data_IF_793284703779
#
_entry.id   IF_793284703779
#
_cell.length_a   1.000
_cell.length_b   1.000
_cell.length_c   1.000
_cell.angle_alpha   90.00
_cell.angle_beta   90.00
_cell.angle_gamma   90.00
#
_symmetry.space_group_name_H-M   'P 1'
#
loop_
_entity.id
_entity.type
_entity.pdbx_description
1 polymer ?
#
# COMPACT_ATOMS: atom_id res chain seq x y z
N UNK A 1 32.38 4.27 -60.54
CA UNK A 1 31.10 4.55 -59.86
C UNK A 1 30.61 3.44 -59.09
N UNK A 2 30.98 2.91 -58.25
CA UNK A 2 30.64 1.46 -57.57
C UNK A 2 30.96 1.52 -55.93
N UNK A 3 31.84 2.89 -55.09
CA UNK A 3 32.61 2.54 -54.07
C UNK A 3 31.28 3.05 -53.25
N UNK A 4 30.20 4.04 -53.95
CA UNK A 4 29.20 5.18 -52.95
C UNK A 4 28.24 4.58 -52.68
N UNK A 5 27.91 3.10 -53.66
CA UNK A 5 26.57 2.51 -53.66
C UNK A 5 26.49 1.16 -52.89
N UNK A 6 28.04 0.86 -52.78
CA UNK A 6 27.89 -0.33 -51.55
C UNK A 6 27.68 0.19 -50.26
N UNK A 7 28.36 1.59 -49.87
CA UNK A 7 28.34 2.20 -48.47
C UNK A 7 27.09 2.26 -48.28
N UNK A 8 26.30 2.77 -49.27
CA UNK A 8 24.68 3.28 -48.69
C UNK A 8 23.62 2.05 -48.17
N UNK A 9 24.42 0.90 -49.35
CA UNK A 9 23.49 -0.81 -49.15
C UNK A 9 23.73 -1.33 -47.75
N UNK A 10 25.18 -1.02 -47.42
CA UNK A 10 25.40 -1.67 -45.97
C UNK A 10 24.70 -0.94 -44.43
N UNK A 11 24.78 0.38 -44.82
CA UNK A 11 24.13 1.25 -43.60
C UNK A 11 22.42 1.14 -43.97
N UNK A 12 21.87 0.47 -44.50
CA UNK A 12 20.31 0.78 -44.92
C UNK A 12 19.87 -0.92 -44.01
N UNK A 13 20.80 -2.02 -44.53
CA UNK A 13 20.49 -3.55 -44.26
C UNK A 13 20.89 -3.53 -42.01
N UNK A 14 21.48 -2.51 -42.18
CA UNK A 14 21.88 -2.51 -40.30
C UNK A 14 20.54 -1.90 -39.53
N UNK A 15 19.82 -1.24 -40.63
CA UNK A 15 18.32 -0.70 -39.72
C UNK A 15 17.23 -1.67 -40.15
N UNK A 16 17.53 -2.89 -40.38
CA UNK A 16 16.33 -4.34 -40.51
C UNK A 16 16.44 -5.29 -39.66
N UNK A 17 17.46 -5.18 -38.48
CA UNK A 17 17.68 -6.48 -37.61
C UNK A 17 17.92 -6.17 -36.08
N UNK A 18 16.97 -5.14 -35.68
CA UNK A 18 16.54 -5.23 -34.27
C UNK A 18 14.78 -5.45 -34.23
N UNK A 19 14.67 -6.70 -34.49
CA UNK A 19 13.14 -7.05 -34.19
C UNK A 19 12.96 -6.75 -33.09
N UNK A 20 11.78 -7.46 -33.26
CA UNK A 20 11.01 -6.79 -31.51
C UNK A 20 11.43 -7.78 -30.07
N UNK A 21 12.67 -6.73 -29.21
CA UNK A 21 12.59 -7.38 -28.03
C UNK A 21 11.47 -6.67 -27.35
N UNK A 22 10.25 -7.08 -27.46
CA UNK A 22 9.68 -6.18 -26.12
C UNK A 22 10.26 -6.42 -25.15
N UNK A 23 10.95 -5.39 -24.39
CA UNK A 23 11.02 -4.99 -23.26
C UNK A 23 10.05 -5.12 -22.43
N UNK A 24 10.43 -6.71 -21.68
CA UNK A 24 9.68 -6.24 -20.10
C UNK A 24 10.88 -5.68 -19.37
N UNK A 25 10.22 -4.28 -18.67
CA UNK A 25 10.27 -3.67 -17.59
C UNK A 25 11.15 -5.24 -17.31
N UNK A 26 12.13 -5.49 -17.16
CA UNK A 26 12.63 -6.20 -16.01
C UNK A 26 12.20 -5.76 -14.82
N UNK A 27 11.49 -6.76 -13.24
CA UNK A 27 11.79 -6.37 -12.22
C UNK A 27 13.31 -5.77 -11.84
N UNK A 28 13.22 -4.52 -11.41
CA UNK A 28 14.66 -3.91 -11.00
C UNK A 28 14.73 -4.32 -9.88
N UNK A 29 15.69 -5.14 -9.62
CA UNK A 29 16.53 -5.83 -8.86
C UNK A 29 16.64 -4.80 -7.58
N UNK A 30 16.10 -4.09 -6.66
CA UNK A 30 16.18 -3.85 -5.50
C UNK A 30 16.07 -4.15 -4.63
N UNK A 31 16.65 -5.80 -4.32
CA UNK A 31 16.16 -6.39 -3.15
C UNK A 31 17.35 -5.49 -2.19
N UNK A 32 16.50 -4.67 -1.23
CA UNK A 32 16.68 -4.21 -0.09
C UNK A 32 15.53 -3.38 0.35
N UNK A 33 14.69 -4.46 0.91
CA UNK A 33 13.74 -3.88 2.11
C UNK A 33 12.29 -3.44 1.59
N UNK A 34 11.55 -4.37 1.31
CA UNK A 34 10.07 -4.59 0.51
C UNK A 34 9.01 -5.50 1.00
N UNK A 35 9.55 -7.07 1.69
CA UNK A 35 8.85 -7.76 1.33
C UNK A 35 8.28 -8.04 2.95
N UNK A 36 9.01 -7.66 3.93
CA UNK A 36 8.95 -8.00 6.02
C UNK A 36 7.12 -7.00 6.19
N UNK A 37 7.17 -5.62 5.71
CA UNK A 37 6.17 -4.77 6.11
C UNK A 37 4.78 -5.35 5.28
N UNK A 38 5.10 -5.94 3.80
CA UNK A 38 4.30 -6.09 3.66
C UNK A 38 3.39 -7.17 3.73
N UNK A 39 4.18 -8.01 4.47
CA UNK A 39 3.36 -9.61 4.45
C UNK A 39 2.42 -9.26 5.93
N UNK A 40 3.53 -7.78 7.15
CA UNK A 40 2.39 -7.55 8.06
C UNK A 40 1.35 -7.23 7.94
N UNK A 41 1.55 -6.37 6.99
CA UNK A 41 -0.05 -5.57 6.34
C UNK A 41 -1.22 -6.10 6.22
N UNK A 42 -0.73 -7.41 5.91
CA UNK A 42 -1.22 -8.07 4.94
C UNK A 42 -2.19 -9.40 5.87
N UNK A 43 -1.48 -10.10 7.06
CA UNK A 43 -1.68 -10.81 7.84
C UNK A 43 -3.02 -9.80 8.85
N UNK A 44 -2.76 -8.32 8.74
CA UNK A 44 -3.47 -7.31 9.74
C UNK A 44 -5.10 -7.11 9.11
N UNK A 45 -4.83 -7.23 7.66
CA UNK A 45 -5.77 -6.77 6.75
C UNK A 45 -6.86 -8.51 6.86
N UNK A 46 -6.42 -9.68 6.73
CA UNK A 46 -6.73 -10.82 6.78
C UNK A 46 -7.32 -10.80 8.63
N UNK A 47 -6.63 -10.91 9.64
CA UNK A 47 -7.37 -10.03 10.96
C UNK A 47 -8.49 -9.77 11.10
N UNK A 48 -8.27 -8.15 10.45
CA UNK A 48 -9.82 -7.48 10.83
C UNK A 48 -10.64 -8.10 9.95
N UNK A 49 -10.62 -8.89 8.90
CA UNK A 49 -11.53 -9.16 8.19
C UNK A 49 -12.35 -10.73 9.01
N UNK A 50 -11.37 -11.52 8.89
CA UNK A 50 -11.66 -12.54 10.46
C UNK A 50 -12.59 -11.75 11.82
N UNK A 51 -12.35 -11.08 11.94
CA UNK A 51 -13.15 -10.44 13.28
C UNK A 51 -13.85 -9.21 12.65
N UNK A 52 -14.43 -9.04 11.77
CA UNK A 52 -15.84 -9.07 11.07
C UNK A 52 -15.87 -6.79 11.33
N UNK A 53 -14.60 -6.37 10.96
CA UNK A 53 -13.80 -4.44 11.14
C UNK A 53 -14.13 -4.52 9.52
N UNK A 54 -13.57 -5.36 9.20
CA UNK A 54 -13.75 -5.06 7.14
C UNK A 54 -14.93 -6.11 7.01
N UNK A 55 -15.79 -5.84 5.87
CA UNK A 55 -16.64 -6.96 5.32
C UNK A 55 -15.58 -7.01 4.40
N UNK A 56 -15.64 -9.50 4.69
CA UNK A 56 -14.89 -9.77 3.45
C UNK A 56 -14.83 -9.88 1.46
N UNK A 57 -16.43 -9.56 1.53
CA UNK A 57 -17.12 -9.33 0.52
C UNK A 57 -16.85 -7.71 -0.03
N UNK A 58 -16.07 -6.92 0.43
CA UNK A 58 -15.62 -5.63 -0.11
C UNK A 58 -14.56 -5.70 -1.10
N UNK A 59 -14.79 -4.86 -1.94
CA UNK A 59 -13.27 -5.01 -2.63
C UNK A 59 -12.15 -4.12 -2.75
N UNK A 60 -11.35 -4.63 -2.59
CA UNK A 60 -10.04 -4.58 -2.40
C UNK A 60 -9.50 -3.15 -3.65
N UNK A 61 -9.59 -2.18 -3.63
CA UNK A 61 -9.28 -0.79 -4.35
C UNK A 61 -7.92 -0.82 -5.00
N UNK A 62 -6.87 -0.34 -3.78
CA UNK A 62 -5.60 -0.12 -3.74
C UNK A 62 -5.15 0.45 -2.34
N UNK A 63 -3.77 0.44 -2.58
CA UNK A 63 -3.36 0.98 -1.61
C UNK A 63 -2.62 2.69 -1.84
N UNK A 64 -2.90 3.39 -0.58
CA UNK A 64 -2.73 4.71 -0.92
C UNK A 64 -1.48 5.28 0.43
N UNK A 65 -0.59 5.43 0.32
CA UNK A 65 0.24 6.60 0.76
C UNK A 65 1.12 7.80 0.47
N UNK A 66 1.43 8.72 1.62
CA UNK A 66 1.80 9.93 1.23
C UNK A 66 2.89 9.96 0.67
N UNK A 67 3.30 10.63 -0.42
CA UNK A 67 4.78 10.57 -1.26
C UNK A 67 5.09 11.59 -0.98
N UNK A 68 6.38 12.25 -0.11
CA UNK A 68 7.08 13.12 -0.29
C UNK A 68 8.34 13.13 -0.54
N UNK A 69 9.00 14.18 -0.83
CA UNK A 69 10.41 14.67 -1.79
C UNK A 69 11.58 13.59 -1.61
N UNK A 70 11.19 12.84 -0.55
CA UNK A 70 12.70 11.78 -0.92
C UNK A 70 11.88 9.75 -1.03
N UNK A 71 10.64 9.87 -1.52
CA UNK A 71 10.05 9.10 -1.66
C UNK A 71 8.82 8.92 -0.66
N UNK A 72 7.90 7.00 -0.46
CA UNK A 72 6.83 7.17 0.04
C UNK A 72 6.98 7.27 1.76
N UNK A 73 6.03 8.68 1.85
CA UNK A 73 6.07 8.85 3.40
C UNK A 73 4.56 8.74 4.23
N UNK A 74 4.93 8.16 5.52
CA UNK A 74 2.99 8.81 6.59
C UNK A 74 2.69 7.06 6.11
N UNK A 75 1.47 6.56 6.84
CA UNK A 75 0.72 5.54 6.99
C UNK A 75 0.54 5.00 5.60
N UNK A 76 0.33 4.02 5.34
CA UNK A 76 -0.49 3.09 4.14
C UNK A 76 -1.84 2.98 4.59
N UNK A 77 -2.80 3.60 3.65
CA UNK A 77 -4.45 3.50 3.62
C UNK A 77 -4.46 2.30 2.36
N UNK A 78 -5.21 1.29 2.90
CA UNK A 78 -5.86 0.10 1.98
C UNK A 78 -7.26 0.57 2.00
N UNK A 79 -7.86 0.80 0.73
CA UNK A 79 -8.72 1.67 0.09
C UNK A 79 -9.93 0.00 -0.42
N UNK A 80 -10.71 0.24 0.09
CA UNK A 80 -12.15 -0.69 -0.23
C UNK A 80 -13.61 -0.24 -0.64
N UNK A 81 -14.46 -0.65 -1.54
CA UNK A 81 -15.25 -0.37 -1.79
C UNK A 81 -16.39 -1.44 -1.16
N UNK A 82 -17.25 -0.24 -0.32
CA UNK A 82 -18.07 -1.79 0.05
C UNK A 82 -19.78 -1.19 -0.75
N UNK A 83 -20.32 -0.48 -1.82
CA UNK A 83 -21.10 -0.41 -2.91
C UNK A 83 -21.30 0.69 -3.61
N UNK A 84 -21.86 0.76 -4.47
CA UNK A 84 -21.69 1.71 -5.68
C UNK A 84 -21.52 3.26 -4.92
N UNK A 85 -20.18 3.88 -5.07
CA UNK A 85 -20.28 4.92 -4.88
C UNK A 85 -19.55 5.35 -3.16
N UNK A 86 -19.42 4.40 -2.52
CA UNK A 86 -18.90 3.84 -1.00
C UNK A 86 -17.77 3.66 -0.85
N UNK A 87 -16.94 3.93 -0.42
CA UNK A 87 -15.97 3.40 -0.34
C UNK A 87 -15.28 3.67 1.38
N UNK A 88 -14.05 3.03 2.02
CA UNK A 88 -13.15 3.29 2.51
C UNK A 88 -12.60 3.44 2.71
N UNK A 89 -10.98 3.84 3.67
CA UNK A 89 -9.82 3.15 3.95
C UNK A 89 -9.59 2.50 5.34
N UNK A 90 -8.50 2.09 5.32
CA UNK A 90 -7.47 1.44 6.37
C UNK A 90 -6.45 1.68 6.64
N UNK A 91 -6.40 2.75 7.67
CA UNK A 91 -5.00 3.16 7.79
C UNK A 91 -4.31 2.25 8.91
N UNK A 92 -3.08 1.58 8.91
CA UNK A 92 -1.99 1.25 9.58
C UNK A 92 -0.89 1.94 10.05
N UNK A 93 -1.34 1.93 11.70
CA UNK A 93 -0.19 2.93 11.69
C UNK A 93 0.89 1.93 13.00
N UNK A 94 1.48 1.55 12.54
CA UNK A 94 2.80 0.65 13.38
C UNK A 94 3.26 2.01 15.04
N UNK A 95 3.02 1.52 15.91
CA UNK A 95 2.83 1.91 17.48
C UNK A 95 3.74 1.33 18.04
N UNK A 96 5.09 1.83 18.47
CA UNK A 96 6.21 1.30 19.26
C UNK A 96 6.56 2.25 20.12
N UNK A 97 7.19 2.28 21.56
CA UNK A 97 6.89 2.88 22.44
C UNK A 97 8.15 1.56 23.72
N UNK A 98 9.12 2.86 23.73
CA UNK A 98 10.29 2.52 24.63
C UNK A 98 10.22 2.31 26.51
N UNK A 99 8.75 2.65 26.91
CA UNK A 99 8.39 2.50 28.45
C UNK A 99 7.37 1.93 28.28
N UNK A 100 7.02 1.20 29.40
CA UNK A 100 5.33 0.87 29.91
C UNK A 100 4.49 2.09 29.47
N UNK A 101 3.21 1.69 29.27
CA UNK A 101 2.22 2.68 29.29
C UNK A 101 1.01 2.74 28.86
N UNK A 102 -0.27 3.11 28.57
CA UNK A 102 -1.33 3.56 27.76
C UNK A 102 -1.29 4.43 27.01
N UNK A 103 -1.79 3.61 25.94
CA UNK A 103 -2.30 4.09 24.35
C UNK A 103 -3.59 3.94 23.93
N UNK A 104 -4.67 5.33 23.91
CA UNK A 104 -6.07 4.94 23.91
C UNK A 104 -6.64 4.09 24.49
N UNK A 105 -6.08 3.56 25.60
CA UNK A 105 -7.10 2.31 26.68
C UNK A 105 -6.11 1.11 26.85
N UNK A 106 -5.30 0.96 25.78
CA UNK A 106 -4.71 -0.12 25.80
C UNK A 106 -3.19 -0.05 26.25
N UNK A 107 -2.92 -0.75 27.42
CA UNK A 107 -1.86 -1.31 28.61
C UNK A 107 -0.92 -1.94 27.46
N UNK A 108 0.30 -1.45 27.28
CA UNK A 108 0.99 -1.91 26.16
C UNK A 108 2.75 -2.15 26.95
N UNK A 109 3.21 -3.03 26.70
CA UNK A 109 5.02 -3.55 27.84
C UNK A 109 5.97 -2.56 27.34
N UNK A 110 6.82 -2.31 27.48
CA UNK A 110 8.28 -1.67 27.07
C UNK A 110 8.72 -2.87 25.58
N UNK A 111 8.92 -1.94 24.98
CA UNK A 111 9.50 -2.88 23.56
C UNK A 111 7.86 -2.98 22.92
N UNK A 112 6.90 -3.23 23.53
CA UNK A 112 5.93 -3.76 22.85
C UNK A 112 5.74 -3.18 21.36
N UNK A 113 5.43 -3.93 20.23
CA UNK A 113 4.81 -3.11 18.99
C UNK A 113 3.49 -3.67 19.19
N UNK A 114 2.68 -2.48 18.56
CA UNK A 114 1.26 -2.81 18.20
C UNK A 114 0.51 -1.85 16.96
N UNK A 115 -0.41 -2.28 16.75
CA UNK A 115 -0.73 -1.17 15.91
C UNK A 115 -2.00 -0.53 15.77
N UNK A 116 -2.15 0.81 15.64
CA UNK A 116 -3.27 1.55 15.22
C UNK A 116 -3.88 1.32 14.25
N UNK A 117 -5.20 0.48 13.60
CA UNK A 117 -5.87 0.57 13.09
C UNK A 117 -6.84 1.64 12.58
N UNK A 118 -7.08 2.59 11.78
CA UNK A 118 -7.74 4.07 11.81
C UNK A 118 -8.84 3.70 10.61
N UNK A 119 -10.07 3.10 10.77
CA UNK A 119 -11.19 3.29 9.73
C UNK A 119 -11.86 4.41 9.18
N UNK A 120 -11.91 4.57 8.33
CA UNK A 120 -12.48 6.10 7.54
C UNK A 120 -13.10 5.99 5.94
N UNK A 121 -14.64 6.21 6.20
CA UNK A 121 -15.66 6.53 4.97
C UNK A 121 -14.99 7.25 4.48
N UNK A 122 -14.19 7.43 3.05
CA UNK A 122 -13.91 8.34 2.19
C UNK A 122 -14.53 8.32 0.65
N UNK A 123 -14.36 9.34 -0.08
CA UNK A 123 -14.54 9.55 -1.59
C UNK A 123 -13.04 8.68 -2.34
N UNK A 124 -13.65 8.32 -3.63
CA UNK A 124 -12.38 7.47 -4.26
C UNK A 124 -12.73 8.29 -5.74
N UNK A 125 -11.22 8.19 -6.17
CA UNK A 125 -11.13 8.31 -7.90
C UNK A 125 -10.34 8.00 -8.31
N UNK A 126 -10.82 6.87 -9.04
CA UNK A 126 -10.14 5.90 -9.46
C UNK A 126 -9.24 5.89 -10.43
N UNK A 127 -9.56 6.96 -11.15
CA UNK A 127 -9.01 7.68 -12.42
C UNK A 127 -8.17 8.57 -12.33
N UNK A 128 -7.89 8.64 -10.82
CA UNK A 128 -6.20 9.70 -10.47
C UNK A 128 -4.79 8.89 -11.25
N UNK A 129 -4.83 9.98 -11.52
CA UNK A 129 -2.88 9.73 -12.26
C UNK A 129 -1.45 9.89 -11.22
N UNK A 130 -2.12 10.77 -9.72
CA UNK A 130 -1.58 10.56 -8.93
C UNK A 130 -2.05 9.84 -7.67
N UNK A 131 -1.07 9.32 -6.81
CA UNK A 131 -1.72 8.29 -5.72
C UNK A 131 -2.39 9.84 -4.55
N UNK A 132 -2.41 10.21 -4.37
CA UNK A 132 -2.66 11.74 -3.50
C UNK A 132 -3.43 12.41 -4.11
N UNK A 133 -3.73 11.92 -5.39
CA UNK A 133 -5.77 12.49 -5.77
C UNK A 133 -6.34 11.19 -5.64
N UNK A 134 -5.88 9.93 -5.35
CA UNK A 134 -7.37 8.99 -5.27
C UNK A 134 -8.16 9.01 -4.19
N UNK A 135 -7.59 9.33 -2.89
CA UNK A 135 -8.50 9.64 -1.96
C UNK A 135 -8.44 11.14 -1.93
N UNK A 136 -9.84 11.48 -2.09
CA UNK A 136 -10.49 13.52 -2.75
C UNK A 136 -10.95 13.70 -1.52
N UNK A 137 -11.86 13.07 -0.48
CA UNK A 137 -12.23 13.34 0.78
C UNK A 137 -12.34 12.39 1.53
N UNK A 138 -12.46 12.80 3.33
CA UNK A 138 -12.57 12.17 4.21
C UNK A 138 -13.56 12.93 4.62
N UNK A 139 -15.00 11.39 5.30
CA UNK A 139 -16.29 11.61 5.64
C UNK A 139 -16.69 10.94 7.58
N UNK A 140 -17.51 11.40 7.57
CA UNK A 140 -17.87 10.44 8.97
C UNK A 140 -16.84 10.64 10.13
N UNK A 141 -17.72 9.54 10.70
CA UNK A 141 -16.71 9.58 12.06
C UNK A 141 -15.41 8.17 11.48
N UNK A 142 -14.40 8.64 12.66
CA UNK A 142 -13.38 8.04 12.27
C UNK A 142 -13.64 6.82 13.39
N UNK A 143 -13.58 5.23 13.08
CA UNK A 143 -13.59 4.48 14.19
C UNK A 143 -12.18 3.47 14.59
N UNK A 144 -11.48 3.58 15.84
CA UNK A 144 -10.10 3.41 15.93
C UNK A 144 -9.87 1.78 16.61
N UNK A 145 -9.08 1.15 16.10
CA UNK A 145 -8.86 -0.10 16.69
C UNK A 145 -7.61 -0.24 17.09
N UNK A 146 -6.92 -1.40 18.24
CA UNK A 146 -5.67 -1.84 18.40
C UNK A 146 -5.74 -3.18 18.01
N UNK A 147 -4.46 -3.50 17.05
CA UNK A 147 -4.18 -4.73 16.46
C UNK A 147 -3.36 -5.05 17.28
N UNK A 148 -2.48 -6.12 18.47
CA UNK A 148 -1.48 -6.18 18.74
C UNK A 148 -0.88 -7.46 19.27
N UNK A 149 -0.08 -8.08 19.28
CA UNK A 149 0.74 -9.58 19.25
C UNK A 149 1.58 -9.69 17.97
N UNK A 150 1.88 -11.13 17.73
CA UNK A 150 2.48 -11.48 17.08
C UNK A 150 1.39 -12.20 15.89
N UNK A 151 2.12 -12.45 14.21
CA UNK A 151 1.43 -12.38 13.09
C UNK A 151 0.55 -13.84 13.32
N UNK A 152 1.02 -15.15 14.32
CA UNK A 152 0.21 -16.11 14.81
C UNK A 152 -0.83 -16.02 15.51
N UNK A 153 -0.74 -14.46 16.25
CA UNK A 153 -1.64 -14.69 17.84
C UNK A 153 -1.82 -12.74 17.75
N UNK A 154 -2.53 -12.18 17.01
CA UNK A 154 -2.79 -11.53 16.52
C UNK A 154 -4.04 -10.66 17.46
N UNK A 155 -4.08 -9.86 18.71
CA UNK A 155 -5.35 -9.44 19.26
C UNK A 155 -6.14 -8.42 18.52
N UNK A 156 -7.45 -7.88 18.54
CA UNK A 156 -7.99 -6.49 18.30
C UNK A 156 -8.66 -6.41 19.85
N UNK A 157 -8.33 -4.78 19.90
CA UNK A 157 -9.70 -3.75 20.68
C UNK A 157 -9.76 -2.97 19.99
N UNK A 158 -11.18 -2.42 20.47
CA UNK A 158 -11.77 -1.13 19.97
C UNK A 158 -10.78 0.13 21.08
N UNK A 159 -10.52 1.12 20.28
CA UNK A 159 -9.57 1.49 20.94
C UNK A 159 -10.61 2.57 21.68
N UNK A 160 -9.95 3.61 22.61
CA UNK A 160 -11.28 4.32 23.73
C UNK A 160 -10.09 5.22 24.07
N UNK A 161 -10.60 6.65 23.71
CA UNK A 161 -9.80 8.10 24.07
C UNK A 161 -9.87 8.43 25.73
#
# INVERSE_FOLDING_TARGET
MKRNLFLCLMILMVMCCVGCASVKISEDDTTQDVTEDSSKDDDILAFLKTNNVINSDDTYMGVDQDIGILGREGNKRYVYKQADNEFYYIEISECGFGSNGEFYGYKYKADETFYLITVIQCNYNGDAEFVSDVVTEVYGEETRYIVSGTDDNLQLRVAVE
#
